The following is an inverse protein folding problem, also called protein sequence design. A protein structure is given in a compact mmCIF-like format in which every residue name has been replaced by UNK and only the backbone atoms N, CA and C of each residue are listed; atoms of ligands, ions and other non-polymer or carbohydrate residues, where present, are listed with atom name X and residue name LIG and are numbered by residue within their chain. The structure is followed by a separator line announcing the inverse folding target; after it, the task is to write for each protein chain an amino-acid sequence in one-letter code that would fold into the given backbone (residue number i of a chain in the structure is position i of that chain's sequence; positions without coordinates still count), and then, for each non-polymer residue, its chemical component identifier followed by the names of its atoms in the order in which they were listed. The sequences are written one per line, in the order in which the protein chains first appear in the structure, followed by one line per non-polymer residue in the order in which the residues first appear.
data_IF_740924567204
#
_entry.id   IF_740924567204
#
_cell.length_a   1.000
_cell.length_b   1.000
_cell.length_c   1.000
_cell.angle_alpha   90.00
_cell.angle_beta   90.00
_cell.angle_gamma   90.00
#
_symmetry.space_group_name_H-M   'P 1'
#
loop_
_entity.id
_entity.type
_entity.pdbx_description
1 polymer ?
#
# COMPACT_ATOMS: atom_id res chain seq x y z
N UNK A 1 -11.47 -19.36 1.00
CA UNK A 1 -10.46 -18.99 0.91
C UNK A 1 -10.17 -18.86 -0.02
N UNK A 2 -9.86 -17.72 -0.65
CA UNK A 2 -8.85 -17.46 -2.08
C UNK A 2 -7.42 -18.47 -2.09
N UNK A 3 -7.92 -19.49 -2.66
CA UNK A 3 -6.38 -20.75 -2.36
C UNK A 3 -6.18 -20.40 -3.49
N UNK A 4 -5.48 -19.16 -4.44
CA UNK A 4 -4.39 -18.52 -5.10
C UNK A 4 -3.37 -18.07 -4.50
N UNK A 5 -2.33 -17.68 -5.62
CA UNK A 5 -1.12 -17.14 -4.88
C UNK A 5 -1.45 -15.52 -4.95
N UNK A 6 -1.12 -15.03 -3.85
CA UNK A 6 -1.17 -13.80 -3.24
C UNK A 6 -0.74 -12.67 -4.55
N UNK A 7 -1.11 -11.31 -4.33
CA UNK A 7 -0.46 -10.37 -5.41
C UNK A 7 1.07 -10.11 -4.88
N UNK A 8 1.04 -10.46 -3.53
CA UNK A 8 2.95 -10.39 -3.73
C UNK A 8 3.59 -11.82 -3.60
N UNK A 9 2.88 -12.42 -3.99
CA UNK A 9 3.80 -13.66 -4.77
C UNK A 9 3.95 -13.65 -6.11
N UNK A 10 2.79 -12.98 -6.49
CA UNK A 10 2.99 -12.85 -8.07
C UNK A 10 3.70 -11.98 -8.66
N UNK A 11 4.20 -11.11 -7.92
CA UNK A 11 4.83 -9.70 -8.04
C UNK A 11 6.88 -10.55 -8.39
N UNK A 12 7.40 -10.03 -9.42
CA UNK A 12 8.42 -10.69 -9.19
C UNK A 12 9.32 -9.66 -8.67
N UNK A 13 10.66 -9.63 -7.81
CA UNK A 13 11.33 -8.80 -7.34
C UNK A 13 11.84 -9.76 -6.06
N UNK A 14 13.14 -8.96 -5.44
CA UNK A 14 13.54 -9.49 -4.35
C UNK A 14 12.90 -8.88 -3.20
N UNK A 15 12.76 -9.38 -1.99
CA UNK A 15 12.42 -8.92 -0.54
C UNK A 15 12.74 -7.47 -0.13
N UNK A 16 13.52 -7.06 -1.10
CA UNK A 16 13.72 -5.29 -0.72
C UNK A 16 13.38 -4.49 -1.51
N UNK A 17 12.61 -5.09 -2.63
CA UNK A 17 12.36 -4.04 -3.49
C UNK A 17 10.85 -4.23 -3.33
N UNK A 18 9.89 -4.98 -2.94
CA UNK A 18 9.00 -5.45 -2.43
C UNK A 18 8.77 -4.68 -0.57
N UNK A 19 9.69 -4.00 -0.08
CA UNK A 19 9.49 -3.36 1.05
C UNK A 19 9.57 -1.92 0.97
N UNK A 20 10.59 -1.50 -0.27
CA UNK A 20 10.29 -0.63 -0.52
C UNK A 20 9.10 0.30 -1.47
N UNK A 21 8.47 -0.93 -2.00
CA UNK A 21 7.53 -0.63 -2.69
C UNK A 21 6.14 -0.43 -2.05
N UNK A 22 6.33 -1.40 -0.05
CA UNK A 22 5.12 -0.86 0.50
C UNK A 22 5.40 0.15 1.31
N UNK A 23 6.97 0.78 1.63
CA UNK A 23 6.85 1.76 2.12
C UNK A 23 6.75 2.78 1.16
N UNK A 24 6.24 3.01 -0.32
CA UNK A 24 5.91 3.90 -0.83
C UNK A 24 4.41 4.07 -1.36
N UNK A 25 3.90 2.88 -0.70
CA UNK A 25 2.08 2.52 -0.45
C UNK A 25 1.82 3.06 0.62
N UNK A 26 2.92 2.87 1.31
CA UNK A 26 2.27 3.35 3.18
C UNK A 26 2.18 5.48 3.11
N UNK A 27 3.38 5.44 2.45
CA UNK A 27 2.67 6.98 2.06
C UNK A 27 1.57 7.47 1.43
N UNK A 28 1.36 6.64 -0.24
CA UNK A 28 0.15 6.83 -1.17
C UNK A 28 -1.13 6.61 0.18
N UNK A 29 -0.59 5.94 1.30
CA UNK A 29 -2.25 5.52 1.74
C UNK A 29 -2.38 6.97 2.97
N UNK A 30 -1.57 7.29 3.51
CA UNK A 30 -1.22 8.64 4.03
C UNK A 30 -1.62 9.48 3.40
N UNK A 31 -1.33 9.56 2.13
CA UNK A 31 -1.67 11.06 1.26
C UNK A 31 -3.23 10.82 0.89
N UNK A 32 -3.92 9.36 0.64
CA UNK A 32 -5.12 9.13 0.28
C UNK A 32 -6.29 9.68 1.21
N UNK A 33 -5.56 9.49 2.88
CA UNK A 33 -6.73 10.08 4.07
C UNK A 33 -6.30 11.01 3.99
N UNK A 34 -5.54 12.01 3.88
CA UNK A 34 -5.21 13.17 4.46
C UNK A 34 -6.31 14.18 3.01
N UNK A 35 -6.23 13.72 1.63
CA UNK A 35 -7.02 14.45 0.85
C UNK A 35 -8.40 14.05 1.06
N UNK A 36 -8.87 13.10 1.34
CA UNK A 36 -10.55 12.46 2.15
C UNK A 36 -10.82 13.52 2.94
N UNK A 37 -9.90 13.75 4.43
CA UNK A 37 -9.98 14.53 5.01
C UNK A 37 -9.89 15.75 4.96
N UNK A 38 -9.26 16.52 4.12
CA UNK A 38 -9.26 18.18 3.40
C UNK A 38 -10.83 17.90 2.19
N UNK A 39 -11.08 16.84 1.36
CA UNK A 39 -12.48 16.97 1.12
C UNK A 39 -13.94 17.03 2.45
N UNK A 40 -13.16 16.27 3.03
CA UNK A 40 -15.01 15.92 4.34
C UNK A 40 -14.78 17.33 4.86
N UNK A 41 -13.50 18.29 5.09
CA UNK A 41 -13.37 19.64 5.90
C UNK A 41 -13.02 19.12 7.53
N UNK A 42 -12.76 18.16 7.41
CA UNK A 42 -12.18 17.16 9.14
C UNK A 42 -10.67 17.63 8.89
N UNK A 43 -10.40 18.89 9.35
CA UNK A 43 -9.11 19.38 9.20
C UNK A 43 -8.13 19.29 10.37
N UNK A 44 -9.15 18.53 11.54
CA UNK A 44 -8.44 17.93 12.89
C UNK A 44 -7.41 16.55 12.14
N UNK A 45 -8.29 15.72 11.22
CA UNK A 45 -7.84 14.63 10.67
C UNK A 45 -6.86 14.92 9.42
N UNK A 46 -7.06 15.73 8.91
CA UNK A 46 -6.29 16.08 7.81
C UNK A 46 -4.95 16.75 8.68
N UNK A 47 -4.52 17.05 9.46
CA UNK A 47 -3.49 17.47 10.28
C UNK A 47 -2.61 16.41 10.61
N UNK A 48 -3.93 15.42 11.52
CA UNK A 48 -2.65 13.90 11.67
C UNK A 48 -2.21 13.08 10.75
N UNK A 49 -2.95 13.13 9.56
CA UNK A 49 -2.56 12.47 8.39
C UNK A 49 -1.61 13.58 7.67
N UNK A 50 -1.60 14.76 7.61
CA UNK A 50 -0.37 15.33 7.19
C UNK A 50 0.88 15.04 8.28
N UNK A 51 1.07 14.62 9.29
CA UNK A 51 1.88 14.58 10.24
C UNK A 51 2.65 13.17 9.89
N UNK A 52 1.64 12.06 9.53
CA UNK A 52 2.12 10.99 9.24
C UNK A 52 2.38 10.97 7.75
N UNK A 53 2.35 11.22 7.05
CA UNK A 53 3.11 12.01 5.51
C UNK A 53 4.51 11.99 5.81
N UNK A 54 4.57 13.27 6.41
CA UNK A 54 5.62 13.82 6.70
C UNK A 54 6.52 12.42 7.16
N UNK A 55 6.24 12.00 8.56
CA UNK A 55 6.87 11.24 9.48
C UNK A 55 7.17 9.70 8.34
N UNK A 56 6.44 9.15 7.46
CA UNK A 56 6.77 8.01 6.80
C UNK A 56 7.67 8.46 5.01
N UNK A 57 7.56 9.75 4.84
CA UNK A 57 8.42 9.65 3.99
C UNK A 57 9.92 10.31 4.30
N UNK A 58 9.95 10.80 5.39
CA UNK A 58 11.31 10.98 6.32
C UNK A 58 11.90 9.38 7.02
N UNK A 59 10.85 8.47 7.32
CA UNK A 59 11.39 6.91 7.35
C UNK A 59 11.81 6.33 5.70
N UNK A 60 11.16 6.99 4.86
CA UNK A 60 11.63 6.28 3.38
C UNK A 60 12.73 6.59 3.38
N UNK A 61 13.06 8.40 3.02
CA UNK A 61 14.48 8.89 2.75
C UNK A 61 15.05 8.32 4.00
N UNK A 62 15.26 8.31 5.17
CA UNK A 62 16.56 7.30 6.09
C UNK A 62 16.59 6.00 5.41
N UNK A 63 15.81 5.54 5.46
CA UNK A 63 16.19 3.82 4.55
C UNK A 63 16.92 3.77 3.13
N UNK A 64 16.47 5.07 1.81
CA UNK A 64 17.24 5.41 1.05
C UNK A 64 18.66 5.48 1.57
N UNK A 65 19.14 6.20 2.61
CA UNK A 65 20.59 6.60 2.70
C UNK A 65 20.87 6.31 3.39
N UNK A 66 20.53 4.76 4.13
CA UNK A 66 20.99 3.96 4.93
C UNK A 66 22.37 3.51 4.58
N UNK A 67 23.42 3.55 5.43
CA UNK A 67 24.83 3.10 5.37
C UNK A 67 24.81 1.79 5.17
N UNK A 68 25.12 1.03 4.15
CA UNK A 68 24.77 -0.50 4.04
C UNK A 68 26.82 -0.57 4.55
N UNK A 69 26.44 -1.57 4.92
CA UNK A 69 27.89 -2.58 5.46
C UNK A 69 28.18 -3.38 4.88
N UNK A 70 29.37 -3.56 3.98
CA UNK A 70 30.15 -4.22 3.64
C UNK A 70 29.70 -5.97 3.79
N UNK A 71 29.74 -7.03 2.89
CA UNK A 71 29.72 -8.15 3.30
C UNK A 71 31.37 -8.75 4.92
N UNK A 72 31.85 -7.88 5.54
CA UNK A 72 32.70 -8.00 6.47
C UNK A 72 31.83 -6.89 7.69
N UNK A 73 30.60 -6.64 7.15
CA UNK A 73 30.53 -5.37 8.28
C UNK A 73 31.18 -4.28 8.65
N UNK A 74 31.75 -3.67 7.34
CA UNK A 74 32.67 -2.53 7.26
C UNK A 74 31.74 -1.45 6.62
N UNK A 75 31.61 -0.03 7.01
CA UNK A 75 30.75 1.16 6.08
C UNK A 75 31.99 1.16 5.26
N UNK A 76 31.78 1.64 3.88
CA UNK A 76 32.36 2.28 3.15
C UNK A 76 32.77 3.49 3.39
N UNK A 77 33.59 4.34 2.94
CA UNK A 77 33.92 5.63 3.31
C UNK A 77 34.31 6.39 2.20
N UNK A 78 34.18 7.25 2.13
CA UNK A 78 34.83 8.76 0.96
C UNK A 78 35.94 9.02 1.25
N UNK A 79 36.73 9.90 0.57
CA UNK A 79 38.22 10.26 0.46
C UNK A 79 38.05 11.06 1.97
N UNK A 80 37.06 11.68 1.95
CA UNK A 80 37.37 12.69 3.75
C UNK A 80 36.72 11.62 4.99
N UNK A 81 36.80 10.18 4.92
CA UNK A 81 36.47 9.62 6.02
C UNK A 81 35.20 9.37 5.97
N UNK A 82 33.72 10.18 4.91
CA UNK A 82 32.64 9.81 5.93
C UNK A 82 32.09 8.78 5.48
N UNK A 83 31.24 7.78 6.26
CA UNK A 83 30.10 7.28 5.37
C UNK A 83 29.78 7.38 3.87
N UNK A 84 29.84 6.77 3.15
CA UNK A 84 29.11 6.42 1.77
C UNK A 84 27.77 6.12 2.26
N UNK A 85 26.87 7.19 1.94
CA UNK A 85 25.69 6.90 1.48
C UNK A 85 25.11 5.99 0.32
N UNK A 86 24.63 4.68 0.61
CA UNK A 86 24.98 3.85 -0.53
C UNK A 86 22.98 4.01 -0.70
N UNK A 87 22.30 4.40 -1.96
CA UNK A 87 20.85 4.07 -1.91
C UNK A 87 20.68 2.77 -1.82
N UNK A 88 19.35 2.30 -1.07
CA UNK A 88 18.89 1.05 -1.19
C UNK A 88 17.84 0.89 -1.42
N UNK A 89 17.63 -0.03 -2.11
CA UNK A 89 19.01 -1.51 -2.30
C UNK A 89 19.88 -0.95 -3.40
N UNK A 90 20.94 -1.10 -3.58
CA UNK A 90 21.96 -0.90 -4.54
C UNK A 90 21.84 -1.13 -5.98
N UNK A 91 21.40 -2.75 -5.82
CA UNK A 91 20.71 -3.28 -6.99
C UNK A 91 19.00 -3.13 -7.14
N UNK A 92 18.08 -2.55 -6.42
CA UNK A 92 17.28 -2.35 -7.00
C UNK A 92 16.93 -2.60 -8.49
N UNK A 93 15.56 -2.78 -8.86
CA UNK A 93 15.57 -3.00 -10.10
C UNK A 93 14.23 -1.58 -9.81
N UNK A 94 14.45 -0.44 -10.27
CA UNK A 94 13.31 0.46 -10.67
C UNK A 94 12.16 0.48 -11.57
N UNK A 95 11.71 -0.26 -12.30
CA UNK A 95 10.85 -1.08 -12.96
C UNK A 95 10.09 -2.20 -11.99
N UNK A 96 11.06 -3.09 -11.48
CA UNK A 96 10.66 -3.90 -10.56
C UNK A 96 9.49 -3.21 -9.75
N UNK A 97 10.48 -2.37 -8.46
CA UNK A 97 10.05 -1.44 -7.55
C UNK A 97 8.72 -0.75 -8.17
N UNK A 98 8.69 -0.41 -8.99
CA UNK A 98 7.67 0.17 -9.66
C UNK A 98 6.23 -0.33 -10.15
N UNK A 99 6.49 -1.26 -10.18
CA UNK A 99 5.35 -2.71 -10.59
C UNK A 99 4.90 -3.05 -9.22
N UNK A 100 5.57 -3.24 -8.53
CA UNK A 100 5.00 -3.43 -7.11
C UNK A 100 4.23 -2.23 -6.07
N UNK A 101 4.85 -1.39 -6.15
CA UNK A 101 4.10 -0.46 -5.84
C UNK A 101 2.72 0.01 -6.41
N UNK A 102 3.36 0.07 -8.20
CA UNK A 102 1.81 0.12 -8.86
C UNK A 102 1.02 -0.90 -8.08
N UNK A 103 1.07 -2.30 -8.06
CA UNK A 103 0.21 -3.10 -7.34
C UNK A 103 -0.30 -2.71 -5.82
N UNK A 104 0.73 -2.83 -4.96
CA UNK A 104 0.21 -2.70 -3.78
C UNK A 104 -0.85 -0.97 -3.23
N UNK A 105 -0.84 0.13 -4.30
CA UNK A 105 -1.38 1.21 -3.90
C UNK A 105 -2.45 0.95 -5.09
N UNK A 106 -3.48 0.24 -5.00
CA UNK A 106 -4.38 -0.46 -5.97
C UNK A 106 -5.46 0.28 -4.84
N UNK A 107 -5.35 -0.24 -3.86
CA UNK A 107 -6.49 -0.07 -2.77
C UNK A 107 -6.81 1.38 -2.20
N UNK A 108 -6.04 2.31 -2.54
CA UNK A 108 -6.18 3.42 -2.42
C UNK A 108 -6.68 4.53 -3.41
N UNK A 109 -7.25 5.61 -3.05
CA UNK A 109 -7.66 6.63 -4.40
C UNK A 109 -7.10 7.44 -4.99
N UNK A 110 -5.79 8.25 -4.23
CA UNK A 110 -4.80 8.44 -4.40
C UNK A 110 -3.41 7.62 -5.54
N UNK A 111 -3.46 6.14 -4.91
CA UNK A 111 -2.31 5.30 -5.51
C UNK A 111 -2.98 4.74 -6.89
N UNK A 112 -4.40 4.85 -7.30
CA UNK A 112 -4.95 4.42 -8.68
C UNK A 112 -4.93 5.63 -9.73
N UNK A 113 -4.25 6.76 -8.63
CA UNK A 113 -4.67 7.87 -9.52
C UNK A 113 -2.95 8.26 -10.07
N UNK A 114 -2.01 8.06 -9.10
CA UNK A 114 -1.04 8.36 -9.31
C UNK A 114 -0.43 7.61 -9.94
N UNK A 115 -0.84 6.27 -10.09
CA UNK A 115 -0.62 4.33 -10.54
C UNK A 115 -1.44 3.92 -11.28
N UNK A 116 -1.60 4.31 -12.38
CA UNK A 116 -2.73 3.86 -12.97
C UNK A 116 -2.45 1.83 -13.38
N UNK A 117 -3.49 1.30 -13.19
CA UNK A 117 -3.46 -0.51 -12.99
C UNK A 117 -2.81 -0.66 -14.68
N UNK A 118 -3.18 0.01 -15.53
CA UNK A 118 -2.84 -0.10 -17.07
C UNK A 118 -1.24 -0.08 -16.80
N UNK A 119 -0.84 0.83 -16.30
CA UNK A 119 0.82 0.48 -16.07
C UNK A 119 1.49 -0.58 -15.72
N UNK A 120 1.12 -1.57 -14.95
CA UNK A 120 1.14 -3.32 -14.44
C UNK A 120 1.48 -4.08 -16.00
N UNK A 121 2.54 -4.33 -15.86
CA UNK A 121 2.45 -5.76 -17.15
C UNK A 121 2.53 -7.33 -16.85
N UNK A 122 2.44 -7.34 -15.54
CA UNK A 122 1.50 -9.10 -15.20
C UNK A 122 -0.13 -8.78 -15.28
N UNK A 123 -0.60 -9.35 -16.52
CA UNK A 123 -1.78 -9.35 -16.28
C UNK A 123 -2.44 -10.37 -15.45
N UNK A 124 -1.84 -11.58 -14.51
CA UNK A 124 -2.39 -12.29 -13.54
C UNK A 124 -2.24 -11.01 -12.42
N UNK A 125 -1.56 -10.35 -12.28
CA UNK A 125 -1.12 -9.10 -10.99
C UNK A 125 -3.00 -8.10 -11.30
N UNK A 126 -2.55 -7.90 -12.38
CA UNK A 126 -3.73 -7.01 -12.89
C UNK A 126 -5.76 -8.18 -12.67
N UNK A 127 -5.99 -9.26 -13.21
CA UNK A 127 -7.09 -10.11 -12.87
C UNK A 127 -6.95 -9.97 -11.43
N UNK A 128 -6.40 -10.18 -10.67
CA UNK A 128 -6.10 -10.58 -9.22
C UNK A 128 -6.96 -8.95 -8.47
N UNK A 129 -6.17 -7.80 -8.59
CA UNK A 129 -6.47 -7.03 -8.38
C UNK A 129 -7.64 -6.34 -8.36
N UNK A 130 -8.09 -6.78 -9.89
CA UNK A 130 -9.72 -5.97 -10.64
C UNK A 130 -10.33 -7.16 -10.06
N UNK A 131 -10.20 -8.30 -9.34
CA UNK A 131 -10.97 -9.22 -9.12
C UNK A 131 -11.45 -8.95 -7.17
N UNK A 132 -10.24 -8.23 -6.79
CA UNK A 132 -10.11 -7.70 -5.08
C UNK A 132 -11.17 -6.83 -5.49
N UNK A 133 -10.86 -5.48 -6.13
CA UNK A 133 -11.54 -4.08 -6.16
C UNK A 133 -13.60 -4.62 -6.34
N UNK A 134 -13.61 -5.79 -7.53
CA UNK A 134 -14.87 -6.01 -7.67
C UNK A 134 -15.46 -6.42 -6.41
N UNK A 135 -14.96 -7.56 -5.59
CA UNK A 135 -15.46 -8.23 -4.16
C UNK A 135 -15.68 -6.68 -3.52
N UNK A 136 -14.63 -6.16 -3.11
CA UNK A 136 -14.88 -5.26 -2.64
C UNK A 136 -15.96 -4.09 -2.72
N UNK A 137 -16.25 -3.92 -3.94
CA UNK A 137 -17.38 -2.79 -4.23
C UNK A 137 -18.60 -3.58 -4.20
N UNK A 138 -19.09 -4.91 -4.37
CA UNK A 138 -19.76 -6.01 -4.15
C UNK A 138 -20.34 -5.93 -2.15
N UNK A 139 -19.14 -6.11 -1.60
CA UNK A 139 -19.21 -5.85 0.04
C UNK A 139 -20.13 -4.90 0.46
N UNK A 140 -19.50 -3.70 -0.29
CA UNK A 140 -19.86 -2.18 0.59
C UNK A 140 -21.45 -2.00 -0.09
N UNK A 141 -21.32 -2.45 -1.75
CA UNK A 141 -23.34 -2.51 -1.98
C UNK A 141 -24.50 -3.18 -0.88
N UNK A 142 -23.53 -4.84 -0.16
CA UNK A 142 -24.24 -5.09 0.36
C UNK A 142 -24.44 -4.54 1.71
N UNK A 143 -23.78 -4.14 2.31
CA UNK A 143 -23.86 -3.46 3.46
C UNK A 143 -24.84 -2.15 3.36
N UNK A 144 -24.65 -1.30 2.51
CA UNK A 144 -25.54 -0.18 1.81
C UNK A 144 -27.11 -0.66 2.04
N UNK A 145 -26.86 -1.37 1.24
CA UNK A 145 -28.27 -2.16 1.13
C UNK A 145 -28.86 -3.42 2.33
N UNK A 146 -28.02 -3.28 3.46
CA UNK A 146 -28.51 -4.11 4.56
C UNK A 146 -28.68 -5.40 3.92
N UNK A 147 -28.18 -6.09 3.10
CA UNK A 147 -28.60 -7.59 2.99
C UNK A 147 -27.06 -8.71 3.28
N UNK A 148 -27.78 -9.08 4.07
CA UNK A 148 -27.18 -10.24 4.83
C UNK A 148 -26.50 -11.55 4.60
N UNK A 149 -27.04 -11.82 3.49
CA UNK A 149 -27.04 -13.01 2.96
C UNK A 149 -26.11 -12.85 1.95
N UNK A 150 -26.37 -11.70 1.22
CA UNK A 150 -25.13 -11.66 0.29
C UNK A 150 -23.58 -11.57 0.91
N UNK A 151 -23.76 -10.79 2.00
CA UNK A 151 -22.54 -10.65 3.18
C UNK A 151 -22.00 -12.00 3.19
N UNK A 152 -22.74 -12.70 4.02
CA UNK A 152 -22.73 -13.85 4.45
C UNK A 152 -22.09 -15.03 3.06
N UNK A 153 -22.36 -14.97 1.83
CA UNK A 153 -21.82 -15.55 0.78
C UNK A 153 -20.48 -14.66 0.57
N UNK A 154 -20.48 -13.65 0.60
CA UNK A 154 -19.00 -12.83 -0.19
C UNK A 154 -17.87 -13.03 1.09
N UNK A 155 -18.18 -13.00 2.54
CA UNK A 155 -17.32 -13.30 3.65
C UNK A 155 -16.97 -14.68 3.76
N UNK A 156 -17.80 -15.62 3.74
CA UNK A 156 -17.94 -17.31 3.83
C UNK A 156 -17.98 -17.35 5.20
N UNK A 157 -18.76 -16.48 5.86
CA UNK A 157 -18.90 -16.23 7.14
C UNK A 157 -20.55 -15.82 7.29
N UNK A 158 -21.08 -16.32 8.58
CA UNK A 158 -22.27 -16.21 8.56
C UNK A 158 -22.20 -14.41 9.23
N UNK A 159 -23.26 -13.77 8.78
CA UNK A 159 -23.16 -12.33 8.66
C UNK A 159 -24.79 -11.98 9.85
N UNK A 160 -24.62 -11.45 10.52
CA UNK A 160 -25.85 -10.93 11.50
C UNK A 160 -25.52 -9.51 11.67
N UNK A 161 -26.95 -8.50 11.05
CA UNK A 161 -26.96 -7.43 11.09
C UNK A 161 -27.70 -7.06 12.06
N UNK A 162 -27.19 -6.38 13.52
CA UNK A 162 -27.37 -5.72 14.19
C UNK A 162 -28.27 -4.04 13.98
N UNK A 163 -29.47 -4.34 13.78
CA UNK A 163 -30.10 -2.63 13.99
C UNK A 163 -29.81 -1.63 15.05
N UNK A 164 -29.09 -1.14 15.52
CA UNK A 164 -28.92 -0.72 16.29
C UNK A 164 -30.42 -0.24 17.06
N UNK A 165 -31.25 -0.64 18.37
CA UNK A 165 -32.10 -0.16 18.86
C UNK A 165 -31.98 1.22 19.24
N UNK A 166 -32.86 2.47 18.79
CA UNK A 166 -32.66 3.88 19.03
C UNK A 166 -33.00 3.61 20.55
N UNK A 167 -31.90 4.43 21.16
CA UNK A 167 -31.78 4.86 22.48
C UNK A 167 -32.78 6.39 22.57
N UNK A 168 -34.04 5.75 23.36
CA UNK A 168 -35.47 6.68 24.00
C UNK A 168 -34.58 7.73 24.40
#
# INVERSE_FOLDING_TARGET
MTDGPSVYDLLDGTSEEKNLAEDLAGIVDYLSRFLGAVEEGNWRYANDKAGQVRDSVERFQRRLTETVPDGRGDVERDEDGRAVRRYVPSNADGKRVHQATTAFVQDYAAGRALFPIDGLESGQVKEKLLEGQRRTAALRDAMDSGDAAALSRLTGRKVVIVDGMGDQ
#
